data_IF_302312453973
#
_entry.id   IF_302312453973
#
_cell.length_a   1.000
_cell.length_b   1.000
_cell.length_c   1.000
_cell.angle_alpha   90.00
_cell.angle_beta   90.00
_cell.angle_gamma   90.00
#
_symmetry.space_group_name_H-M   'P 1'
#
loop_
_entity.id
_entity.type
_entity.pdbx_description
1 polymer ?
#
# COMPACT_ATOMS: atom_id res chain seq x y z
N UNK A 1 26.80 -12.76 -17.97
CA UNK A 1 25.87 -12.54 -17.39
C UNK A 1 24.37 -12.16 -17.91
N UNK A 2 23.73 -13.07 -17.99
CA UNK A 2 22.47 -13.11 -19.02
C UNK A 2 21.13 -11.81 -18.88
N UNK A 3 21.63 -10.95 -19.00
CA UNK A 3 20.81 -9.58 -19.74
C UNK A 3 19.22 -10.14 -19.78
N UNK A 4 18.62 -10.25 -18.76
CA UNK A 4 16.80 -10.65 -19.77
C UNK A 4 16.68 -9.04 -20.77
N UNK A 5 16.01 -9.45 -21.66
CA UNK A 5 15.98 -8.36 -22.72
C UNK A 5 14.30 -7.25 -22.22
N UNK A 6 13.77 -8.03 -20.71
CA UNK A 6 13.29 -6.81 -20.22
C UNK A 6 13.38 -5.88 -19.16
N UNK A 7 13.74 -4.81 -19.09
CA UNK A 7 14.33 -3.90 -17.79
C UNK A 7 13.90 -4.26 -16.84
N UNK A 8 13.68 -5.08 -16.30
CA UNK A 8 13.39 -5.50 -15.27
C UNK A 8 11.54 -5.43 -15.00
N UNK A 9 10.99 -4.96 -15.79
CA UNK A 9 9.58 -4.98 -15.97
C UNK A 9 8.86 -6.01 -16.23
N UNK A 10 8.45 -6.63 -15.91
CA UNK A 10 6.81 -7.75 -16.75
C UNK A 10 6.11 -6.89 -16.58
N UNK A 11 5.45 -7.39 -18.41
CA UNK A 11 4.28 -6.56 -19.23
C UNK A 11 3.30 -7.85 -19.70
N UNK A 12 2.20 -7.92 -19.74
CA UNK A 12 1.33 -8.58 -20.27
C UNK A 12 0.02 -8.12 -20.77
N UNK A 13 -0.71 -8.45 -21.60
CA UNK A 13 -1.76 -8.23 -22.42
C UNK A 13 -3.34 -9.20 -21.95
N UNK A 14 -3.82 -8.85 -21.34
CA UNK A 14 -5.39 -9.78 -21.03
C UNK A 14 -5.56 -10.27 -22.52
N UNK A 15 -5.93 -11.61 -22.69
CA UNK A 15 -6.65 -11.90 -24.25
C UNK A 15 -7.57 -11.21 -24.47
N UNK A 16 -8.58 -10.74 -23.71
CA UNK A 16 -9.61 -9.50 -24.67
C UNK A 16 -8.88 -8.51 -25.21
N UNK A 17 -8.00 -7.89 -24.43
CA UNK A 17 -7.06 -6.92 -24.96
C UNK A 17 -7.20 -5.44 -24.54
N UNK A 18 -8.31 -5.51 -23.63
CA UNK A 18 -8.69 -4.47 -22.92
C UNK A 18 -7.78 -4.16 -21.82
N UNK A 19 -6.44 -4.91 -21.31
CA UNK A 19 -6.00 -4.61 -20.04
C UNK A 19 -4.37 -4.81 -20.54
N UNK A 20 -3.62 -4.31 -19.82
CA UNK A 20 -1.96 -4.08 -19.71
C UNK A 20 -1.83 -4.46 -18.49
N UNK A 21 -1.19 -5.61 -18.16
CA UNK A 21 -0.59 -6.06 -16.33
C UNK A 21 0.64 -5.83 -16.50
N UNK A 22 1.27 -4.57 -15.67
CA UNK A 22 2.71 -4.28 -15.26
C UNK A 22 2.95 -4.50 -13.79
N UNK A 23 4.08 -5.87 -13.84
CA UNK A 23 4.76 -5.95 -12.47
C UNK A 23 5.98 -5.45 -12.24
N UNK A 24 5.92 -5.23 -10.84
CA UNK A 24 7.67 -4.85 -10.24
C UNK A 24 8.07 -3.22 -10.75
N UNK A 25 7.33 -2.62 -11.19
CA UNK A 25 7.49 -1.68 -11.48
C UNK A 25 8.36 -0.74 -10.10
N UNK A 26 9.54 -0.07 -10.24
CA UNK A 26 10.59 0.86 -8.94
C UNK A 26 11.55 1.55 -9.91
N UNK A 27 12.03 2.12 -8.77
CA UNK A 27 13.00 3.46 -9.71
C UNK A 27 14.27 3.06 -10.54
N UNK A 28 14.70 2.36 -10.66
CA UNK A 28 15.69 1.61 -11.68
C UNK A 28 14.85 1.80 -12.92
N UNK A 29 13.69 1.19 -13.16
CA UNK A 29 12.91 0.99 -14.19
C UNK A 29 11.08 1.79 -14.64
N UNK A 30 11.69 2.68 -13.90
CA UNK A 30 10.26 3.72 -13.97
C UNK A 30 10.39 4.46 -15.10
N UNK A 31 11.60 4.94 -15.64
CA UNK A 31 11.84 5.54 -17.38
C UNK A 31 11.50 4.19 -18.78
N UNK A 32 11.39 3.22 -18.65
CA UNK A 32 11.06 2.16 -19.33
C UNK A 32 8.98 2.29 -19.05
N UNK A 33 8.74 2.50 -17.92
CA UNK A 33 7.61 2.29 -17.52
C UNK A 33 6.56 3.86 -18.16
N UNK A 34 7.24 4.68 -17.76
CA UNK A 34 6.45 6.17 -18.32
C UNK A 34 6.01 6.24 -19.79
N UNK A 35 7.49 5.30 -20.33
CA UNK A 35 7.45 5.24 -21.90
C UNK A 35 6.58 4.55 -22.63
N UNK A 36 5.97 3.37 -21.70
CA UNK A 36 4.99 2.31 -21.62
C UNK A 36 3.65 3.32 -21.82
N UNK A 37 3.45 3.96 -20.55
CA UNK A 37 2.29 4.94 -20.52
C UNK A 37 2.17 6.10 -21.42
N UNK A 38 2.70 6.34 -22.22
CA UNK A 38 3.14 7.20 -23.41
C UNK A 38 2.85 6.71 -24.72
N UNK A 39 2.67 5.54 -24.56
CA UNK A 39 2.00 4.53 -26.07
C UNK A 39 3.49 4.03 -26.57
N UNK A 40 4.76 4.22 -26.30
CA UNK A 40 5.90 4.32 -26.91
C UNK A 40 6.03 2.49 -27.78
N UNK A 41 5.49 1.51 -26.87
CA UNK A 41 5.07 0.51 -27.28
C UNK A 41 4.59 -0.25 -27.63
N UNK A 42 3.20 0.86 -28.27
CA UNK A 42 2.28 0.09 -28.61
C UNK A 42 0.99 1.37 -27.64
N UNK A 43 -0.05 1.39 -28.91
CA UNK A 43 -0.84 2.84 -28.54
C UNK A 43 -1.57 2.27 -27.76
N UNK A 44 -2.00 0.87 -27.12
CA UNK A 44 -2.98 0.41 -26.13
C UNK A 44 -3.88 0.97 -24.93
N UNK A 45 -2.65 1.45 -24.29
CA UNK A 45 -2.20 2.36 -23.12
C UNK A 45 -3.23 4.01 -22.91
N UNK A 46 -3.22 4.22 -24.49
CA UNK A 46 -3.63 5.82 -24.59
C UNK A 46 -5.06 5.66 -25.03
N UNK A 47 -6.19 4.50 -25.35
CA UNK A 47 -7.24 3.81 -25.42
C UNK A 47 -8.06 4.34 -24.01
N UNK A 48 -8.78 5.38 -24.26
CA UNK A 48 -9.67 5.44 -23.30
C UNK A 48 -10.36 4.23 -22.53
N UNK A 49 -10.44 3.45 -23.05
CA UNK A 49 -11.15 2.00 -22.82
C UNK A 49 -10.24 0.86 -22.22
N UNK A 50 -8.79 1.52 -21.86
CA UNK A 50 -7.89 0.44 -22.13
C UNK A 50 -7.78 0.56 -20.63
N UNK A 51 -7.69 -0.53 -19.36
CA UNK A 51 -7.10 -0.54 -18.22
C UNK A 51 -5.58 -0.86 -18.07
N UNK A 52 -4.99 -0.15 -16.85
CA UNK A 52 -3.70 -0.03 -16.87
C UNK A 52 -3.23 -0.62 -15.91
N UNK A 53 -2.90 -2.09 -15.28
CA UNK A 53 -2.90 -2.11 -14.13
C UNK A 53 -1.26 -2.49 -13.65
N UNK A 54 -1.08 -1.98 -12.47
CA UNK A 54 0.41 -2.16 -11.76
C UNK A 54 0.27 -2.99 -10.86
N UNK A 55 0.88 -4.05 -10.49
CA UNK A 55 0.94 -5.10 -9.95
C UNK A 55 2.59 -4.28 -8.93
N UNK A 56 2.60 -4.39 -7.28
CA UNK A 56 3.47 -4.27 -6.98
C UNK A 56 4.14 -3.59 -7.02
N UNK A 57 4.24 -2.26 -7.11
CA UNK A 57 4.70 -1.56 -7.60
C UNK A 57 5.93 -0.62 -6.45
N UNK A 58 7.25 -0.23 -5.98
CA UNK A 58 7.30 -0.30 -5.45
C UNK A 58 7.82 1.16 -4.76
N UNK A 59 6.79 2.06 -5.20
CA UNK A 59 6.53 3.86 -5.26
C UNK A 59 5.03 3.70 -4.34
N UNK A 60 4.84 4.73 -4.06
CA UNK A 60 3.30 4.99 -3.58
C UNK A 60 3.19 6.37 -4.17
N UNK A 61 4.22 7.33 -4.50
CA UNK A 61 4.19 8.61 -4.46
C UNK A 61 5.35 9.19 -5.63
N UNK A 62 5.18 10.44 -6.43
CA UNK A 62 6.36 10.46 -7.55
C UNK A 62 7.65 10.56 -6.60
N UNK A 63 7.44 11.12 -5.65
CA UNK A 63 8.52 11.21 -4.66
C UNK A 63 9.29 10.07 -4.64
N UNK A 64 9.12 9.30 -4.59
CA UNK A 64 9.89 7.67 -4.73
C UNK A 64 10.70 7.41 -5.28
N UNK A 65 10.53 7.98 -6.85
CA UNK A 65 10.92 7.78 -7.95
C UNK A 65 12.30 9.02 -7.84
N UNK A 66 13.30 8.10 -8.43
CA UNK A 66 14.53 8.54 -9.45
C UNK A 66 15.32 9.27 -8.24
N UNK A 67 16.46 9.79 -8.49
CA UNK A 67 17.18 10.06 -8.02
C UNK A 67 17.32 11.73 -7.03
N UNK A 68 18.01 12.87 -6.29
CA UNK A 68 17.64 14.07 -6.13
C UNK A 68 17.84 14.79 -7.23
N UNK A 69 18.50 14.55 -8.16
CA UNK A 69 18.76 15.35 -9.18
C UNK A 69 18.58 15.12 -10.60
N UNK A 70 17.50 14.25 -10.37
CA UNK A 70 16.71 13.52 -11.69
C UNK A 70 15.55 14.26 -12.10
N UNK A 71 15.23 15.68 -12.02
CA UNK A 71 14.35 16.45 -12.15
C UNK A 71 13.79 16.27 -13.26
N UNK A 72 13.95 15.52 -14.58
CA UNK A 72 13.02 15.65 -15.99
C UNK A 72 12.41 13.72 -15.41
N UNK A 73 12.89 12.89 -14.57
CA UNK A 73 12.34 11.85 -14.06
C UNK A 73 11.05 11.75 -13.34
N UNK A 74 11.64 12.97 -12.24
CA UNK A 74 10.60 13.16 -11.21
C UNK A 74 9.85 13.79 -11.69
N UNK A 75 9.48 14.89 -12.64
CA UNK A 75 8.49 15.25 -13.71
C UNK A 75 7.70 14.92 -13.58
N UNK A 76 8.05 13.52 -15.09
CA UNK A 76 7.41 13.06 -15.47
C UNK A 76 6.54 11.75 -14.62
N UNK A 77 7.04 11.15 -13.23
CA UNK A 77 6.95 10.49 -12.12
C UNK A 77 5.28 11.23 -11.61
N UNK A 78 5.73 12.51 -11.40
CA UNK A 78 4.73 13.45 -10.54
C UNK A 78 3.45 13.75 -11.41
N UNK A 79 3.60 13.96 -12.78
CA UNK A 79 2.45 13.66 -13.99
C UNK A 79 1.58 13.16 -14.39
N UNK A 80 2.18 11.65 -14.00
CA UNK A 80 1.47 10.26 -13.83
C UNK A 80 1.07 9.65 -12.01
N UNK A 81 1.61 9.85 -11.45
CA UNK A 81 1.64 9.08 -10.33
C UNK A 81 1.01 9.48 -9.42
N UNK A 82 0.87 11.01 -9.36
CA UNK A 82 0.80 11.83 -7.97
C UNK A 82 -0.86 12.54 -8.65
N UNK A 83 -1.56 12.21 -9.52
CA UNK A 83 -3.04 12.46 -10.26
C UNK A 83 -3.72 11.40 -9.36
N UNK A 84 -4.60 11.75 -8.74
CA UNK A 84 -5.56 10.34 -7.81
C UNK A 84 -6.25 9.97 -8.50
N UNK A 85 -6.56 10.79 -9.49
CA UNK A 85 -7.85 10.26 -10.67
C UNK A 85 -7.19 9.73 -11.28
N UNK A 86 -5.75 9.55 -11.55
CA UNK A 86 -5.57 8.76 -12.90
C UNK A 86 -4.75 7.14 -11.81
N UNK A 87 -4.45 7.51 -10.89
CA UNK A 87 -4.37 5.78 -10.28
C UNK A 87 -5.47 5.55 -9.09
N UNK A 88 -5.48 4.25 -9.10
CA UNK A 88 -6.65 3.65 -8.22
C UNK A 88 -5.89 2.63 -7.50
N UNK A 89 -5.87 2.79 -6.08
CA UNK A 89 -5.02 1.65 -5.59
C UNK A 89 -6.25 0.41 -5.44
N UNK A 90 -5.97 -0.49 -6.09
CA UNK A 90 -7.16 -1.72 -6.14
C UNK A 90 -7.10 -2.62 -4.45
N UNK A 91 -5.66 -3.33 -4.21
CA UNK A 91 -5.67 -3.62 -3.50
C UNK A 91 -4.43 -3.12 -2.39
N UNK A 92 -4.34 -2.96 -0.93
CA UNK A 92 -3.35 -2.70 -0.34
C UNK A 92 -3.05 -3.50 0.98
N UNK A 93 -1.92 -3.94 1.58
CA UNK A 93 -1.84 -4.59 2.76
C UNK A 93 -0.12 -4.25 3.27
N UNK A 94 -0.03 -3.43 4.08
CA UNK A 94 1.21 -3.11 4.75
C UNK A 94 1.18 -3.78 6.45
N UNK A 95 2.02 -4.10 7.11
CA UNK A 95 2.52 -4.45 8.39
C UNK A 95 3.22 -3.45 8.75
N UNK A 96 2.44 -2.68 10.02
CA UNK A 96 3.40 -1.10 10.62
C UNK A 96 3.71 -1.78 12.02
N UNK A 97 4.92 -1.04 12.71
CA UNK A 97 5.09 -0.72 13.61
C UNK A 97 5.37 0.46 14.59
N UNK A 98 4.97 0.89 15.40
CA UNK A 98 5.60 2.22 15.82
C UNK A 98 6.81 1.90 16.80
N UNK A 99 7.02 2.83 17.19
CA UNK A 99 8.22 3.20 18.16
C UNK A 99 7.97 2.78 19.36
N UNK A 100 6.91 3.14 19.79
CA UNK A 100 6.28 2.20 21.20
C UNK A 100 6.40 0.91 21.41
N UNK A 101 6.20 0.31 20.24
CA UNK A 101 5.99 -1.57 19.90
C UNK A 101 5.00 -1.75 19.55
N UNK A 102 3.68 -0.69 19.55
CA UNK A 102 2.35 -0.81 18.70
C UNK A 102 2.73 -1.89 17.46
N UNK A 103 1.67 -2.79 16.80
CA UNK A 103 1.60 -3.02 16.00
C UNK A 103 0.31 -3.24 15.05
N UNK A 104 0.04 -3.18 13.85
CA UNK A 104 -0.90 -3.05 12.73
C UNK A 104 -0.73 -3.66 11.68
N UNK A 105 -1.92 -3.48 10.97
CA UNK A 105 -2.23 -3.56 9.96
C UNK A 105 -2.93 -2.71 8.70
N UNK A 106 -2.36 -1.52 7.86
CA UNK A 106 -3.01 -1.23 7.18
C UNK A 106 -3.90 -1.73 5.65
N UNK A 107 -4.83 -1.63 5.83
CA UNK A 107 -5.33 -2.62 4.62
C UNK A 107 -6.52 -1.54 3.67
N UNK A 108 -6.78 -2.16 2.56
CA UNK A 108 -7.49 -1.70 1.61
C UNK A 108 -8.02 -2.55 0.67
N UNK A 109 -8.90 -2.35 0.14
CA UNK A 109 -9.28 -3.32 -0.57
C UNK A 109 -10.60 -2.57 -1.38
N UNK A 110 -10.36 -2.55 -2.68
CA UNK A 110 -11.71 -1.84 -3.68
C UNK A 110 -13.11 -2.67 -3.31
N UNK A 111 -14.39 -1.66 -3.43
CA UNK A 111 -14.47 -0.31 -3.64
C UNK A 111 -14.32 0.01 -1.99
N UNK A 112 -13.85 -1.05 -1.31
CA UNK A 112 -13.74 -0.32 0.44
C UNK A 112 -12.96 0.83 0.61
N UNK A 113 -13.09 1.10 1.96
CA UNK A 113 -11.88 2.58 2.38
C UNK A 113 -10.84 1.71 3.03
N UNK A 114 -9.89 2.67 3.58
CA UNK A 114 -8.41 2.30 3.91
C UNK A 114 -9.03 1.85 5.40
N UNK A 115 -8.60 0.88 6.26
CA UNK A 115 -8.71 0.14 7.83
C UNK A 115 -7.46 0.13 8.00
N UNK A 116 -7.05 0.57 9.21
CA UNK A 116 -6.52 0.19 10.12
C UNK A 116 -6.51 -0.69 11.17
N UNK A 117 -5.89 -1.76 11.22
CA UNK A 117 -6.15 -2.57 12.42
C UNK A 117 -5.11 -2.73 13.27
N UNK A 118 -5.32 -3.22 14.72
CA UNK A 118 -4.20 -2.92 15.59
C UNK A 118 -4.27 -4.39 15.92
N UNK A 119 -2.44 -4.91 16.12
CA UNK A 119 -2.48 -6.47 16.33
C UNK A 119 -1.35 -6.59 17.57
N UNK A 120 -1.64 -7.78 17.58
CA UNK A 120 -0.78 -8.36 19.12
C UNK A 120 0.78 -8.56 18.65
N UNK A 121 1.15 -8.17 17.59
CA UNK A 121 2.33 -8.87 17.46
C UNK A 121 2.81 -10.23 16.82
N UNK A 122 2.25 -11.35 16.16
CA UNK A 122 2.39 -12.33 15.37
C UNK A 122 2.10 -12.08 14.17
N UNK A 123 2.56 -13.15 13.07
CA UNK A 123 1.95 -12.84 11.69
C UNK A 123 1.04 -13.91 11.59
N UNK A 124 1.00 -15.17 12.28
CA UNK A 124 0.26 -15.62 12.23
C UNK A 124 -1.22 -15.32 12.84
N UNK A 125 -1.09 -14.46 13.64
CA UNK A 125 -2.68 -13.66 14.12
C UNK A 125 -3.10 -12.53 12.98
N UNK A 126 -2.16 -12.43 11.45
CA UNK A 126 -3.21 -11.41 10.96
C UNK A 126 -4.41 -11.85 10.57
N UNK A 127 -4.86 -12.90 9.88
CA UNK A 127 -6.34 -13.16 9.49
C UNK A 127 -7.06 -12.76 10.66
N UNK A 128 -6.99 -13.34 12.21
CA UNK A 128 -7.88 -12.86 13.31
C UNK A 128 -7.65 -11.84 13.44
N UNK A 129 -6.75 -10.50 13.23
CA UNK A 129 -6.61 -9.52 12.95
C UNK A 129 -7.76 -8.41 12.07
N UNK A 130 -8.00 -9.25 11.12
CA UNK A 130 -9.19 -8.75 10.12
C UNK A 130 -10.71 -8.83 10.76
N UNK A 131 -10.39 -9.72 11.74
CA UNK A 131 -12.04 -10.30 12.14
C UNK A 131 -12.19 -9.05 13.21
N UNK A 132 -11.27 -8.45 13.99
CA UNK A 132 -12.23 -7.13 14.50
C UNK A 132 -12.25 -6.16 13.92
N UNK A 133 -13.02 -5.64 14.65
CA UNK A 133 -13.49 -3.68 14.52
C UNK A 133 -11.95 -2.94 14.00
N UNK A 134 -12.00 -2.77 13.01
CA UNK A 134 -10.90 -1.58 12.48
C UNK A 134 -10.65 -0.47 13.80
N UNK A 135 -9.69 0.23 14.11
CA UNK A 135 -9.19 1.00 14.92
C UNK A 135 -9.33 2.52 14.24
N UNK A 136 -8.78 2.48 12.77
CA UNK A 136 -9.69 3.52 11.87
C UNK A 136 -10.19 3.28 10.74
N UNK A 137 -11.08 3.73 9.70
CA UNK A 137 -11.78 3.65 8.55
C UNK A 137 -11.54 5.15 8.16
N UNK A 138 -11.25 5.19 6.81
CA UNK A 138 -10.81 6.67 6.01
C UNK A 138 -11.01 6.84 4.47
N UNK A 139 -12.27 7.21 4.03
CA UNK A 139 -11.97 6.77 2.96
C UNK A 139 -10.40 7.29 1.43
N UNK A 140 -9.91 8.77 2.56
CA UNK A 140 -8.68 8.31 2.00
C UNK A 140 -7.47 7.63 3.14
N UNK A 141 -6.10 7.45 2.51
CA UNK A 141 -5.02 7.01 3.04
C UNK A 141 -4.67 7.73 3.96
N UNK A 142 -4.98 7.62 5.33
CA UNK A 142 -4.67 8.33 6.45
C UNK A 142 -3.00 8.20 6.74
N UNK A 143 -2.92 9.42 7.64
CA UNK A 143 -1.40 9.99 7.47
C UNK A 143 -0.29 9.14 8.40
N UNK A 144 0.91 8.93 8.33
CA UNK A 144 1.42 8.24 9.45
C UNK A 144 1.20 8.76 10.60
N UNK A 145 1.32 10.04 10.88
CA UNK A 145 0.91 10.47 11.93
C UNK A 145 -0.40 9.98 13.29
N UNK A 146 -1.63 10.05 11.31
CA UNK A 146 -2.39 9.39 12.07
C UNK A 146 -3.09 7.88 12.88
N UNK A 147 -1.90 7.38 11.38
CA UNK A 147 -1.58 5.69 12.15
C UNK A 147 -0.99 5.06 13.15
N UNK A 148 -0.16 6.32 13.55
CA UNK A 148 0.69 5.94 14.45
C UNK A 148 0.06 6.11 15.65
N UNK A 149 -0.50 7.49 15.72
CA UNK A 149 -1.91 8.22 16.87
C UNK A 149 -2.59 6.95 17.50
N UNK A 150 -2.93 6.20 16.50
CA UNK A 150 -4.56 5.37 16.73
C UNK A 150 -3.52 4.05 16.83
N UNK A 151 -3.03 3.84 16.47
CA UNK A 151 -1.77 2.34 17.07
C UNK A 151 -1.64 2.30 18.27
N UNK A 152 -0.89 3.42 18.82
CA UNK A 152 -0.50 3.49 20.36
C UNK A 152 -1.89 4.11 21.27
N UNK A 153 -2.79 3.82 20.88
CA UNK A 153 -4.07 4.35 21.82
C UNK A 153 -4.41 2.99 21.49
N UNK A 154 -4.47 2.36 20.71
CA UNK A 154 -5.11 1.01 20.75
C UNK A 154 -4.15 0.02 21.60
N UNK A 155 -3.46 0.17 21.71
CA UNK A 155 -2.18 -0.63 22.64
C UNK A 155 -2.10 0.25 24.07
N UNK A 156 -1.98 1.40 24.21
CA UNK A 156 -2.39 1.71 26.06
C UNK A 156 -4.08 1.23 26.05
N UNK A 157 -5.14 1.25 25.72
CA UNK A 157 -6.18 0.19 25.69
C UNK A 157 -5.92 -0.41 25.61
N UNK A 158 -5.53 -1.25 25.01
CA UNK A 158 -5.33 -3.37 25.63
C UNK A 158 -4.51 -3.55 27.19
N UNK A 159 -3.59 -2.69 27.11
CA UNK A 159 -2.40 -3.07 28.63
C UNK A 159 -3.61 -2.53 29.37
N UNK A 160 -4.65 -1.40 29.70
CA UNK A 160 -5.97 -1.14 30.59
C UNK A 160 -6.17 -2.04 31.00
N UNK A 161 -6.84 -2.86 29.84
CA UNK A 161 -7.76 -3.79 30.04
C UNK A 161 -7.18 -5.19 30.56
N UNK A 162 -5.61 -5.10 30.01
CA UNK A 162 -5.18 -6.57 31.00
C UNK A 162 -5.36 -6.30 32.44
N UNK A 163 -4.66 -4.93 32.50
CA UNK A 163 -4.39 -4.54 34.24
C UNK A 163 -5.98 -4.60 34.88
N UNK A 164 -6.85 -4.14 34.33
CA UNK A 164 -8.18 -4.25 34.74
C UNK A 164 -8.34 -5.51 35.09
N UNK A 165 -8.31 -6.72 34.37
CA UNK A 165 -8.61 -8.22 34.01
C UNK A 165 -8.28 -8.68 35.34
N UNK A 166 -6.54 -8.60 35.63
CA UNK A 166 -5.77 -9.06 36.76
C UNK A 166 -5.96 -9.14 38.11
N UNK A 167 -6.55 -7.51 38.10
CA UNK A 167 -6.46 -7.02 39.39
C UNK A 167 -8.24 -7.48 40.13
N UNK A 168 -9.29 -7.47 38.82
CA UNK A 168 -10.38 -8.58 38.95
C UNK A 168 -10.14 -10.00 39.38
N UNK A 169 -9.10 -10.60 38.79
CA UNK A 169 -8.88 -11.72 39.32
C UNK A 169 -8.09 -11.92 40.36
N UNK A 170 -7.77 -11.03 40.92
CA UNK A 170 -6.94 -11.16 41.93
C UNK A 170 -7.48 -10.70 43.38
N UNK A 171 -9.30 -10.66 43.32
CA UNK A 171 -9.85 -10.19 44.00
C UNK A 171 -10.77 -11.75 44.23
N UNK A 172 -10.50 -12.32 45.79
CA UNK A 172 -11.33 -13.32 46.81
C UNK A 172 -12.90 -13.37 46.59
N UNK A 173 -13.15 -14.25 45.83
CA UNK A 173 -14.68 -14.62 46.02
C UNK A 173 -15.14 -14.23 47.44
N UNK A 174 -16.09 -13.52 47.92
CA UNK A 174 -16.23 -13.03 49.14
C UNK A 174 -17.69 -13.99 48.79
#
# INVERSE_FOLDING_TARGET
>A
MLESPADGIGVWRAAGGDMTVVAQVGNLNFAPFARLCAGEFGGAPLDPGHTLLVVNPTWTRSADIGQLWDRKLKAAAAALIDDPAAWLPLYHLWDLRTAKGATGLLFRSWPHDWQLYHTTAHQEDLPAALDDPPVLVSQERPSKEQQIERLNAALAEGLRQERAAREVARRPRQ
#
